data_IF_443325497557
#
_entry.id   IF_443325497557
#
_cell.length_a   1.000
_cell.length_b   1.000
_cell.length_c   1.000
_cell.angle_alpha   90.00
_cell.angle_beta   90.00
_cell.angle_gamma   90.00
#
_symmetry.space_group_name_H-M   'P 1'
#
loop_
_entity.id
_entity.type
_entity.pdbx_description
1 polymer ?
#
# COMPACT_ATOMS: atom_id res chain seq x y z
N UNK A 1 -33.89 56.89 54.91
CA UNK A 1 -33.15 55.62 54.87
C UNK A 1 -32.52 55.19 53.86
N UNK A 2 -31.36 55.59 53.59
CA UNK A 2 -30.53 55.26 52.46
C UNK A 2 -29.90 54.04 52.60
N UNK A 3 -29.65 53.23 51.53
CA UNK A 3 -28.76 51.97 51.56
C UNK A 3 -27.79 52.24 50.24
N UNK A 4 -26.77 51.45 50.43
CA UNK A 4 -25.40 52.06 49.89
C UNK A 4 -25.10 51.19 48.58
N UNK A 5 -24.32 52.07 48.36
CA UNK A 5 -23.69 51.30 46.81
C UNK A 5 -22.85 50.60 47.64
N UNK A 6 -22.79 49.36 46.11
CA UNK A 6 -21.44 49.11 45.91
C UNK A 6 -21.30 48.20 44.56
N UNK A 7 -20.41 49.27 43.43
CA UNK A 7 -19.96 48.40 42.05
C UNK A 7 -19.02 47.79 42.11
N UNK A 8 -19.16 46.53 42.19
CA UNK A 8 -17.99 45.90 41.17
C UNK A 8 -17.83 45.37 39.80
N UNK A 9 -17.05 45.26 38.91
CA UNK A 9 -17.20 45.23 37.28
C UNK A 9 -16.51 43.53 37.46
N UNK A 10 -17.18 42.92 37.20
CA UNK A 10 -16.30 41.85 36.26
C UNK A 10 -16.74 41.28 35.19
N UNK A 11 -16.48 41.47 33.91
CA UNK A 11 -15.81 41.04 32.85
C UNK A 11 -16.85 40.04 32.27
N UNK A 12 -17.28 40.55 30.70
CA UNK A 12 -17.58 39.27 29.41
C UNK A 12 -16.67 38.77 29.36
N UNK A 13 -16.74 37.65 29.65
CA UNK A 13 -15.86 36.34 29.10
C UNK A 13 -16.61 35.68 27.78
N UNK A 14 -16.86 36.86 26.55
CA UNK A 14 -17.34 36.00 25.49
C UNK A 14 -16.09 34.95 24.38
N UNK A 15 -16.31 33.77 25.24
CA UNK A 15 -15.51 32.82 24.16
C UNK A 15 -15.69 33.00 23.18
N UNK A 16 -15.43 33.69 22.12
CA UNK A 16 -14.95 32.87 20.77
C UNK A 16 -14.17 32.14 20.94
N UNK A 17 -14.76 31.06 20.45
CA UNK A 17 -14.37 29.57 19.92
C UNK A 17 -13.64 30.34 18.66
N UNK A 18 -12.25 30.12 18.56
CA UNK A 18 -11.57 30.77 17.34
C UNK A 18 -12.09 28.86 16.63
N UNK A 19 -12.97 28.73 15.81
CA UNK A 19 -13.16 28.03 14.65
C UNK A 19 -11.44 28.27 14.01
N UNK A 20 -10.57 28.04 13.92
CA UNK A 20 -9.80 27.69 13.26
C UNK A 20 -9.63 26.54 12.90
N UNK A 21 -10.77 26.16 11.72
CA UNK A 21 -10.98 25.52 10.89
C UNK A 21 -9.47 25.87 9.73
N UNK A 22 -8.66 25.53 9.99
CA UNK A 22 -7.52 25.54 8.63
C UNK A 22 -8.00 24.37 7.55
N UNK A 23 -8.80 25.17 6.73
CA UNK A 23 -8.91 24.48 5.36
C UNK A 23 -7.68 24.45 5.01
N UNK A 24 -7.50 23.52 4.88
CA UNK A 24 -5.94 22.79 4.90
C UNK A 24 -6.42 22.51 2.97
N UNK A 25 -6.02 23.86 2.21
CA UNK A 25 -5.71 24.21 0.71
C UNK A 25 -4.51 23.19 0.62
N UNK A 26 -5.43 21.66 -0.20
CA UNK A 26 -4.29 20.80 -0.16
C UNK A 26 -3.04 21.52 -1.33
N UNK A 27 -1.62 21.15 -1.11
CA UNK A 27 -0.99 21.96 -2.16
C UNK A 27 -0.68 20.95 -3.10
N UNK A 28 -0.64 21.69 -4.70
CA UNK A 28 -0.27 20.50 -5.26
C UNK A 28 1.18 19.57 -5.05
N UNK A 29 0.86 18.79 -3.83
CA UNK A 29 2.46 18.33 -3.54
C UNK A 29 2.85 17.50 -4.72
N UNK A 30 4.44 17.30 -4.69
CA UNK A 30 4.60 16.85 -5.87
C UNK A 30 4.83 15.16 -5.29
N UNK A 31 5.22 14.19 -5.50
CA UNK A 31 5.19 13.18 -5.21
C UNK A 31 6.66 12.98 -4.75
N UNK A 32 7.33 14.01 -4.88
CA UNK A 32 8.62 13.80 -3.98
C UNK A 32 8.27 14.59 -2.94
N UNK A 33 7.34 15.05 -2.70
CA UNK A 33 6.85 15.95 -0.79
C UNK A 33 6.28 14.83 -0.23
N UNK A 34 5.55 14.14 -1.34
CA UNK A 34 4.78 12.74 -0.70
C UNK A 34 6.23 11.74 0.00
N UNK A 35 6.45 11.54 -0.43
CA UNK A 35 7.92 10.90 -0.43
C UNK A 35 8.95 11.10 0.95
N UNK A 36 9.13 12.17 1.02
CA UNK A 36 9.84 12.75 1.79
C UNK A 36 8.84 12.56 3.28
N UNK A 37 7.97 13.45 2.85
CA UNK A 37 6.93 13.13 4.23
C UNK A 37 6.64 11.64 4.50
N UNK A 38 7.06 10.37 3.26
CA UNK A 38 6.64 9.43 4.63
C UNK A 38 7.90 8.89 5.02
N UNK A 39 9.09 8.69 4.01
CA UNK A 39 10.34 9.09 4.74
C UNK A 39 10.64 9.46 5.93
N UNK A 40 10.15 10.25 6.35
CA UNK A 40 10.18 11.26 7.98
C UNK A 40 8.99 10.37 8.95
N UNK A 41 7.93 10.06 8.49
CA UNK A 41 7.31 9.08 9.12
C UNK A 41 7.97 8.11 9.30
N UNK A 42 8.02 7.32 8.81
CA UNK A 42 8.71 5.87 8.98
C UNK A 42 10.38 6.12 9.55
N UNK A 43 11.07 7.17 9.49
CA UNK A 43 11.92 7.24 10.59
C UNK A 43 11.66 7.56 11.76
N UNK A 44 11.03 8.47 11.85
CA UNK A 44 10.04 8.64 13.41
C UNK A 44 9.10 7.78 14.15
N UNK A 45 8.62 6.88 13.34
CA UNK A 45 7.86 5.71 13.76
C UNK A 45 7.92 4.42 13.91
N UNK A 46 9.44 3.87 12.76
CA UNK A 46 9.50 2.64 12.59
C UNK A 46 10.18 1.97 13.47
N UNK A 47 9.96 0.78 14.16
CA UNK A 47 11.20 -0.09 14.56
C UNK A 47 12.02 -0.99 13.93
N UNK A 48 13.32 0.14 14.13
CA UNK A 48 14.23 -1.06 12.92
C UNK A 48 14.94 -1.70 13.14
N UNK A 49 15.22 -3.02 12.53
CA UNK A 49 15.32 -4.41 12.47
C UNK A 49 17.15 -4.70 12.24
N UNK A 50 16.96 -4.13 11.15
CA UNK A 50 18.94 -3.67 10.85
C UNK A 50 20.09 -2.22 11.36
N UNK A 51 21.17 -3.27 11.25
CA UNK A 51 22.06 -1.79 11.37
C UNK A 51 22.18 -1.10 10.54
N UNK A 52 21.81 -0.81 9.26
CA UNK A 52 21.50 -0.42 7.93
C UNK A 52 20.10 0.39 8.05
N UNK A 53 19.66 1.26 9.00
CA UNK A 53 18.49 2.02 9.08
C UNK A 53 18.27 2.65 7.25
N UNK A 54 19.06 3.26 6.65
CA UNK A 54 18.71 3.66 5.35
C UNK A 54 18.60 3.23 4.51
N UNK A 55 19.02 1.30 4.24
CA UNK A 55 18.44 0.74 3.37
C UNK A 55 16.98 0.23 4.00
N UNK A 56 16.83 0.20 4.63
CA UNK A 56 15.50 -0.28 5.56
C UNK A 56 14.27 0.98 5.23
N UNK A 57 14.60 1.86 5.54
CA UNK A 57 14.35 3.18 4.65
C UNK A 57 13.73 3.21 3.26
N UNK A 58 14.71 3.71 2.42
CA UNK A 58 15.03 3.46 1.32
C UNK A 58 13.91 1.88 0.82
N UNK A 59 13.92 0.67 1.52
CA UNK A 59 13.11 -0.19 0.97
C UNK A 59 11.48 -0.21 1.07
N UNK A 60 11.69 0.71 2.50
CA UNK A 60 10.27 0.99 3.08
C UNK A 60 9.01 1.77 2.52
N UNK A 61 9.98 3.19 1.75
CA UNK A 61 9.57 4.55 1.23
C UNK A 61 9.03 4.25 -0.53
N UNK A 62 8.22 5.10 -0.75
CA UNK A 62 7.49 4.88 -1.94
C UNK A 62 8.52 5.50 -3.09
N UNK A 63 8.26 5.17 -4.38
CA UNK A 63 9.66 5.55 -5.19
C UNK A 63 8.43 6.23 -6.44
N UNK A 64 9.56 6.43 -7.37
CA UNK A 64 8.99 7.05 -8.55
C UNK A 64 10.26 6.51 -9.69
N UNK A 65 9.43 5.94 -10.72
CA UNK A 65 10.84 5.20 -11.72
C UNK A 65 10.14 6.66 -13.14
N UNK A 66 11.28 6.95 -13.62
CA UNK A 66 11.44 8.20 -14.87
C UNK A 66 12.01 7.31 -16.17
N UNK A 67 11.16 7.17 -16.97
CA UNK A 67 11.61 6.82 -18.25
C UNK A 67 12.45 7.33 -19.48
N UNK A 68 13.02 7.35 -19.99
CA UNK A 68 14.11 7.80 -20.97
C UNK A 68 12.94 8.47 -21.88
N UNK A 69 13.06 9.57 -21.98
CA UNK A 69 12.05 10.64 -23.13
C UNK A 69 10.61 10.98 -22.16
N UNK A 70 9.69 11.17 -23.49
CA UNK A 70 8.55 11.50 -22.94
C UNK A 70 7.57 10.67 -22.71
N UNK A 71 6.95 10.80 -21.42
CA UNK A 71 6.47 8.49 -20.99
C UNK A 71 4.86 8.55 -21.89
N UNK A 72 5.00 7.63 -22.09
CA UNK A 72 4.16 6.72 -22.96
C UNK A 72 2.47 6.93 -22.19
N UNK A 73 2.52 7.02 -20.55
CA UNK A 73 1.38 6.79 -19.91
C UNK A 73 2.41 6.51 -18.44
N UNK A 74 1.51 6.47 -17.21
CA UNK A 74 1.36 6.53 -16.02
C UNK A 74 1.45 5.86 -15.58
N UNK A 75 1.53 4.58 -14.75
CA UNK A 75 1.67 4.00 -13.77
C UNK A 75 1.56 3.48 -12.10
N UNK A 76 0.40 3.81 -11.32
CA UNK A 76 0.25 3.88 -9.99
C UNK A 76 0.23 2.10 -9.12
N UNK A 77 1.40 1.80 -8.47
CA UNK A 77 1.48 0.56 -8.16
C UNK A 77 0.92 0.53 -6.51
N UNK A 78 -0.05 -0.03 -6.16
CA UNK A 78 -0.60 -0.33 -4.61
C UNK A 78 -0.21 -1.64 -4.00
N UNK A 79 0.88 -1.67 -3.08
CA UNK A 79 0.90 -3.02 -2.21
C UNK A 79 0.12 -3.62 -1.56
N UNK A 80 0.20 -4.95 -0.98
CA UNK A 80 -0.72 -5.45 -0.22
C UNK A 80 -0.91 -5.08 1.58
N UNK A 81 -1.57 -5.73 2.04
CA UNK A 81 -1.36 -5.59 3.22
C UNK A 81 -0.35 -6.60 3.85
N UNK A 82 0.37 -5.90 5.41
CA UNK A 82 1.45 -6.23 5.70
C UNK A 82 2.63 -6.29 4.76
N UNK A 83 2.59 -5.84 3.68
CA UNK A 83 3.67 -5.23 2.59
C UNK A 83 4.32 -3.58 2.98
N UNK A 84 5.19 -3.56 2.19
CA UNK A 84 5.36 -2.31 1.39
C UNK A 84 5.79 -1.84 0.10
N UNK A 85 6.06 -0.43 -0.31
CA UNK A 85 6.44 -0.03 -1.45
C UNK A 85 7.61 -0.72 -2.32
N UNK A 86 8.14 -1.59 -1.44
CA UNK A 86 9.29 -2.48 -2.73
C UNK A 86 9.32 -3.39 -2.53
N UNK A 87 7.39 -3.91 -2.63
CA UNK A 87 7.44 -5.30 -3.30
C UNK A 87 7.11 -5.08 -5.08
N UNK A 88 6.92 -4.07 -5.35
CA UNK A 88 6.95 -4.18 -7.19
C UNK A 88 8.33 -2.96 -7.37
N UNK A 89 9.29 -3.07 -6.74
CA UNK A 89 10.55 -2.80 -7.46
C UNK A 89 11.34 -2.92 -8.98
N UNK A 90 10.79 -5.05 -8.66
CA UNK A 90 11.45 -4.99 -10.10
C UNK A 90 10.68 -4.45 -11.34
N UNK A 91 9.07 -4.62 -10.82
CA UNK A 91 7.73 -4.60 -11.58
C UNK A 91 8.12 -3.53 -12.31
N UNK A 92 8.54 -2.38 -11.62
CA UNK A 92 8.68 -0.72 -11.55
C UNK A 92 9.43 -0.66 -12.37
N UNK A 93 10.79 -0.83 -12.51
CA UNK A 93 12.34 -0.63 -13.04
C UNK A 93 11.62 -1.18 -14.60
N UNK A 94 11.15 -2.25 -14.79
CA UNK A 94 11.06 -2.68 -15.83
C UNK A 94 9.96 -2.03 -16.76
N UNK A 95 8.74 -1.67 -16.27
CA UNK A 95 7.73 -0.78 -16.61
C UNK A 95 7.89 0.60 -17.12
N UNK A 96 9.06 1.41 -16.24
CA UNK A 96 9.52 2.15 -16.90
C UNK A 96 10.66 2.08 -18.00
N UNK A 97 11.73 1.04 -18.28
CA UNK A 97 12.24 0.64 -19.02
C UNK A 97 11.75 0.38 -20.68
N UNK A 98 10.23 0.36 -20.44
CA UNK A 98 9.03 0.09 -21.14
C UNK A 98 8.60 1.35 -21.93
N UNK A 99 8.81 2.70 -21.15
CA UNK A 99 8.72 4.17 -21.18
C UNK A 99 7.18 4.40 -20.39
N UNK A 100 6.95 3.97 -19.34
CA UNK A 100 6.03 4.46 -18.50
C UNK A 100 6.87 5.26 -17.33
N UNK A 101 5.63 6.15 -16.98
CA UNK A 101 6.49 6.83 -15.57
C UNK A 101 5.58 5.36 -14.33
N UNK A 102 6.32 5.70 -13.33
CA UNK A 102 5.79 4.43 -12.55
C UNK A 102 5.75 5.06 -11.62
N UNK A 103 4.82 4.66 -10.49
CA UNK A 103 4.91 5.09 -8.65
C UNK A 103 4.63 4.01 -8.44
N UNK A 104 5.29 4.12 -6.83
CA UNK A 104 5.08 3.12 -6.05
C UNK A 104 4.57 4.13 -4.20
N UNK A 105 3.42 3.66 -3.79
CA UNK A 105 2.94 4.29 -2.93
C UNK A 105 3.13 3.09 -1.81
N UNK A 106 3.23 4.01 -0.23
CA UNK A 106 3.13 3.35 1.32
C UNK A 106 1.63 3.78 1.48
N UNK A 107 0.78 2.84 2.05
CA UNK A 107 -0.59 2.75 2.56
C UNK A 107 -0.10 3.16 4.15
N UNK A 108 -0.74 4.20 4.62
CA UNK A 108 -0.83 4.17 6.24
C UNK A 108 -0.85 2.96 6.75
N UNK A 109 -0.25 3.39 8.11
CA UNK A 109 0.03 1.36 8.80
C UNK A 109 0.73 0.54 8.35
N UNK A 110 1.91 0.76 7.03
CA UNK A 110 2.66 0.08 6.83
C UNK A 110 4.09 0.76 6.62
N UNK A 111 5.42 -0.17 6.82
CA UNK A 111 6.36 0.67 6.50
C UNK A 111 6.82 1.03 8.18
N UNK A 112 5.77 1.29 9.31
CA UNK A 112 6.18 1.54 10.51
C UNK A 112 6.73 0.36 11.32
N UNK A 113 5.52 0.32 12.74
CA UNK A 113 5.22 -0.68 13.91
C UNK A 113 3.77 -1.18 13.39
N UNK A 114 3.85 -2.31 13.38
CA UNK A 114 2.54 -3.20 13.77
C UNK A 114 1.54 -2.86 14.03
N UNK A 115 1.68 -1.84 15.13
CA UNK A 115 0.65 -1.24 16.27
C UNK A 115 -0.03 0.56 15.22
N UNK A 116 0.45 0.47 14.59
CA UNK A 116 0.24 1.94 13.77
C UNK A 116 -1.06 1.52 12.86
N UNK A 117 -0.95 0.32 12.51
CA UNK A 117 -2.27 -0.58 11.51
C UNK A 117 -3.66 -0.18 12.44
N UNK A 118 -3.56 -0.20 13.86
CA UNK A 118 -4.64 -0.73 14.29
C UNK A 118 -5.67 0.69 14.50
N UNK A 119 -4.96 1.72 14.22
CA UNK A 119 -5.59 3.12 13.92
C UNK A 119 -6.37 3.21 12.46
N UNK A 120 -6.50 2.89 11.36
CA UNK A 120 -6.04 2.80 10.28
C UNK A 120 -7.35 2.17 9.73
N UNK A 121 -7.99 3.27 8.88
CA UNK A 121 -9.03 3.27 8.50
C UNK A 121 -8.88 3.22 6.47
N UNK A 122 -10.45 2.45 6.13
CA UNK A 122 -10.03 1.87 4.59
C UNK A 122 -10.15 3.59 3.92
N UNK A 123 -10.88 4.25 4.52
CA UNK A 123 -11.22 5.44 3.58
C UNK A 123 -9.46 6.01 3.92
N UNK A 124 -8.35 5.89 4.29
CA UNK A 124 -7.28 6.46 4.33
C UNK A 124 -6.38 5.87 2.91
N UNK A 125 -6.85 4.57 3.02
CA UNK A 125 -5.89 3.99 1.96
C UNK A 125 -6.41 4.66 0.48
N UNK A 126 -7.69 4.60 0.44
CA UNK A 126 -8.21 5.51 -0.66
C UNK A 126 -8.30 6.67 -0.86
N UNK A 127 -7.80 7.41 0.40
CA UNK A 127 -7.14 8.71 -0.20
C UNK A 127 -6.15 8.96 -0.74
N UNK A 128 -5.20 8.16 -0.33
CA UNK A 128 -4.01 7.77 -1.14
C UNK A 128 -3.98 7.78 -2.70
N UNK A 129 -4.88 6.31 -2.93
CA UNK A 129 -4.64 5.98 -3.86
C UNK A 129 -5.39 7.13 -5.06
N UNK A 130 -6.45 7.69 -4.54
CA UNK A 130 -6.96 8.83 -5.05
C UNK A 130 -5.94 10.21 -5.02
N UNK A 131 -4.96 10.57 -4.75
CA UNK A 131 -4.40 11.43 -4.64
C UNK A 131 -3.47 11.35 -5.37
N UNK A 132 -2.41 10.11 -5.36
CA UNK A 132 -1.30 9.48 -5.89
C UNK A 132 -1.92 9.47 -7.78
N UNK A 133 -2.84 8.84 -7.28
CA UNK A 133 -3.79 9.26 -9.03
C UNK A 133 -3.60 10.36 -9.87
N UNK A 134 -4.76 11.24 -9.28
CA UNK A 134 -5.18 12.08 -9.50
C UNK A 134 -3.53 13.26 -10.25
N UNK A 135 -2.62 13.26 -9.07
CA UNK A 135 -1.44 13.84 -9.59
C UNK A 135 -0.93 12.94 -10.48
N UNK A 136 -0.75 11.73 -10.76
CA UNK A 136 -0.14 11.01 -11.81
C UNK A 136 -0.70 11.49 -13.01
N UNK A 137 -1.78 11.56 -13.36
CA UNK A 137 -2.73 11.88 -13.94
C UNK A 137 -2.05 13.50 -14.90
N UNK A 138 -1.93 14.41 -14.11
CA UNK A 138 -1.17 15.72 -14.23
C UNK A 138 -0.15 15.54 -15.02
N UNK A 139 0.22 14.60 -15.43
CA UNK A 139 2.16 14.31 -15.50
C UNK A 139 2.32 13.40 -16.85
N UNK A 140 0.82 12.68 -17.11
CA UNK A 140 0.84 11.77 -18.43
C UNK A 140 -0.19 11.45 -19.14
N UNK A 141 -0.07 11.22 -20.18
CA UNK A 141 -1.33 11.52 -21.10
C UNK A 141 -2.11 10.22 -21.05
N UNK A 142 -2.19 8.97 -20.25
CA UNK A 142 -2.85 8.01 -19.34
C UNK A 142 -2.48 7.45 -18.49
N UNK A 143 -3.28 6.86 -17.77
CA UNK A 143 -2.90 6.16 -16.44
C UNK A 143 -3.19 4.91 -16.11
N UNK A 144 -2.49 4.09 -15.41
CA UNK A 144 -2.55 2.84 -15.64
C UNK A 144 -2.74 1.98 -14.16
N UNK A 145 -3.39 1.46 -13.48
CA UNK A 145 -3.44 1.34 -12.13
C UNK A 145 -3.00 -0.10 -11.82
N UNK A 146 -2.23 -0.54 -10.66
CA UNK A 146 -1.45 -1.78 -10.50
C UNK A 146 -1.83 -2.07 -8.99
N UNK A 147 -1.85 -3.08 -8.73
CA UNK A 147 -2.04 -3.36 -7.31
C UNK A 147 -2.07 -5.06 -6.56
N UNK A 148 -1.07 -5.42 -5.54
CA UNK A 148 -1.51 -6.80 -4.83
C UNK A 148 -2.37 -6.73 -3.92
N UNK A 149 -2.91 -8.28 -3.79
CA UNK A 149 -3.76 -8.10 -2.86
C UNK A 149 -4.75 -7.26 -2.45
N UNK A 150 -4.88 -6.62 -0.88
CA UNK A 150 -5.65 -5.66 -0.85
C UNK A 150 -5.37 -4.29 -1.62
N UNK A 151 -4.19 -4.12 -2.25
CA UNK A 151 -4.48 -3.26 -3.43
C UNK A 151 -4.90 -3.41 -4.84
N UNK A 152 -4.67 -4.59 -4.84
CA UNK A 152 -5.33 -4.68 -5.87
C UNK A 152 -6.94 -4.49 -6.14
N UNK A 153 -7.63 -4.56 -4.88
CA UNK A 153 -8.90 -3.88 -4.32
C UNK A 153 -9.22 -2.31 -4.34
N UNK A 154 -8.09 -2.38 -4.16
CA UNK A 154 -8.29 -0.49 -4.18
C UNK A 154 -7.86 -0.26 -5.19
N UNK A 155 -6.69 -0.28 -5.90
CA UNK A 155 -7.42 0.32 -7.18
C UNK A 155 -8.35 -0.06 -8.25
N UNK A 156 -9.08 -1.47 -7.81
CA UNK A 156 -10.29 -1.79 -9.00
C UNK A 156 -11.43 -0.66 -8.06
N UNK A 157 -11.32 -0.21 -6.87
CA UNK A 157 -12.28 0.16 -6.26
C UNK A 157 -12.59 1.55 -6.74
N UNK A 158 -11.46 2.56 -6.41
CA UNK A 158 -10.75 3.55 -7.36
C UNK A 158 -11.13 3.62 -8.97
N UNK A 159 -10.84 2.86 -10.22
CA UNK A 159 -11.24 2.44 -11.08
C UNK A 159 -12.83 2.13 -11.46
N UNK A 160 -13.53 1.86 -10.71
CA UNK A 160 -14.75 1.19 -10.53
C UNK A 160 -15.68 2.97 -11.06
N UNK A 161 -15.03 3.70 -10.56
CA UNK A 161 -15.80 5.33 -11.07
C UNK A 161 -15.02 5.86 -11.50
N UNK A 162 -13.92 5.64 -12.22
CA UNK A 162 -13.00 6.81 -12.82
C UNK A 162 -13.01 6.00 -14.48
N UNK A 163 -13.94 6.03 -15.43
CA UNK A 163 -13.49 5.66 -16.91
C UNK A 163 -12.39 6.18 -17.25
N UNK A 164 -12.10 7.69 -16.69
CA UNK A 164 -10.24 8.17 -17.48
C UNK A 164 -9.30 6.89 -17.23
N UNK A 165 -9.50 5.67 -16.31
CA UNK A 165 -8.29 4.86 -16.20
C UNK A 165 -7.80 4.23 -17.26
N UNK A 166 -7.10 4.42 -18.18
CA UNK A 166 -6.69 3.23 -19.44
C UNK A 166 -6.76 1.84 -19.52
N UNK A 167 -6.10 0.77 -18.16
CA UNK A 167 -6.33 -0.05 -17.62
C UNK A 167 -5.71 -0.18 -16.04
N UNK A 168 -6.08 -1.67 -15.47
CA UNK A 168 -5.64 -2.51 -14.37
C UNK A 168 -5.04 -3.03 -14.74
N UNK A 169 -3.91 -3.57 -13.55
CA UNK A 169 -2.91 -4.37 -13.37
C UNK A 169 -3.17 -5.08 -12.14
N UNK A 170 -3.87 -6.32 -11.86
CA UNK A 170 -4.22 -7.13 -10.59
C UNK A 170 -3.36 -8.35 -10.33
N UNK A 171 -2.67 -8.38 -9.28
CA UNK A 171 -1.76 -9.36 -8.64
C UNK A 171 -2.71 -10.30 -7.92
N UNK A 172 -3.07 -11.09 -7.84
CA UNK A 172 -3.80 -12.21 -7.04
C UNK A 172 -4.83 -11.34 -6.08
N UNK A 173 -5.93 -10.52 -6.41
CA UNK A 173 -6.76 -9.76 -6.42
C UNK A 173 -7.69 -10.76 -5.03
N UNK A 174 -8.25 -10.28 -3.92
CA UNK A 174 -8.60 -10.96 -2.79
C UNK A 174 -10.32 -10.14 -2.88
N UNK A 175 -10.74 -10.04 -4.28
CA UNK A 175 -11.95 -9.95 -4.48
C UNK A 175 -13.42 -10.68 -3.56
N UNK A 176 -13.06 -11.91 -2.86
CA UNK A 176 -14.02 -12.39 -1.83
C UNK A 176 -12.86 -13.42 -0.92
N UNK A 177 -13.36 -12.49 0.27
CA UNK A 177 -13.20 -13.57 1.42
C UNK A 177 -14.22 -14.72 1.76
N UNK A 178 -13.57 -15.60 2.04
CA UNK A 178 -14.84 -16.89 1.85
C UNK A 178 -14.64 -17.30 3.28
N UNK A 179 -14.56 -16.51 4.11
CA UNK A 179 -14.97 -16.54 5.67
C UNK A 179 -16.13 -16.52 6.00
N UNK A 180 -17.11 -17.93 5.88
CA UNK A 180 -18.24 -17.51 6.52
C UNK A 180 -18.49 -17.02 7.76
N UNK A 181 -17.65 -16.70 8.77
CA UNK A 181 -17.35 -15.77 9.92
C UNK A 181 -16.07 -14.45 9.87
N UNK A 182 -16.44 -14.18 8.60
CA UNK A 182 -16.11 -12.47 8.39
C UNK A 182 -16.88 -11.35 8.93
N UNK A 183 -17.91 -12.18 9.49
CA UNK A 183 -18.69 -10.42 10.07
C UNK A 183 -18.62 -11.25 11.75
N UNK A 184 -17.84 -11.59 12.42
CA UNK A 184 -17.59 -12.22 13.88
C UNK A 184 -15.67 -10.96 14.06
N UNK A 185 -15.24 -10.98 12.55
CA UNK A 185 -13.87 -10.42 12.78
C UNK A 185 -13.84 -8.79 13.74
N UNK A 186 -14.80 -8.22 13.69
CA UNK A 186 -14.98 -7.21 15.11
C UNK A 186 -14.75 -7.79 16.14
N UNK A 187 -15.26 -8.81 16.20
CA UNK A 187 -15.61 -9.37 17.84
C UNK A 187 -14.29 -10.34 18.27
N UNK A 188 -13.91 -11.03 17.51
CA UNK A 188 -12.57 -11.31 17.59
C UNK A 188 -11.36 -10.78 17.80
N UNK A 189 -10.98 -9.23 17.40
CA UNK A 189 -9.96 -8.06 17.35
C UNK A 189 -10.03 -8.26 19.22
N UNK A 190 -11.40 -8.35 19.80
CA UNK A 190 -11.18 -8.21 21.42
C UNK A 190 -10.40 -9.25 22.39
N UNK A 191 -10.57 -9.96 21.35
CA UNK A 191 -9.69 -11.38 22.22
C UNK A 191 -8.69 -11.82 21.99
N UNK A 192 -7.82 -11.83 20.85
CA UNK A 192 -6.54 -12.30 20.42
C UNK A 192 -5.66 -10.82 20.50
N UNK A 193 -4.69 -10.88 21.24
CA UNK A 193 -3.57 -9.41 20.92
C UNK A 193 -3.06 -9.93 19.23
N UNK A 194 -3.53 -9.68 18.55
CA UNK A 194 -2.74 -9.67 17.33
C UNK A 194 -1.84 -9.04 16.63
N UNK A 195 -0.97 -8.55 17.67
CA UNK A 195 0.16 -7.74 18.13
C UNK A 195 1.00 -8.46 18.31
N UNK A 196 2.08 -9.56 17.56
CA UNK A 196 3.04 -10.02 18.05
C UNK A 196 4.19 -9.07 18.59
N UNK A 197 4.66 -9.28 20.07
CA UNK A 197 5.84 -8.50 20.58
C UNK A 197 6.71 -7.90 19.79
N UNK A 198 7.79 -7.22 19.28
CA UNK A 198 8.40 -6.69 18.92
C UNK A 198 9.76 -7.79 18.67
N UNK A 199 10.00 -7.93 19.97
CA UNK A 199 11.01 -9.39 20.48
C UNK A 199 10.29 -10.33 20.52
N UNK A 200 9.21 -11.17 19.98
CA UNK A 200 8.82 -12.32 19.87
C UNK A 200 9.44 -12.58 18.78
N UNK A 201 10.69 -13.75 19.19
CA UNK A 201 12.13 -14.42 17.64
C UNK A 201 11.33 -14.82 17.14
N UNK A 202 9.76 -15.45 17.10
CA UNK A 202 9.36 -16.50 15.98
C UNK A 202 8.55 -15.68 14.91
N UNK A 203 8.62 -14.14 14.41
CA UNK A 203 7.93 -13.73 13.61
C UNK A 203 8.93 -12.49 12.87
N UNK A 204 9.95 -12.38 12.72
CA UNK A 204 10.43 -10.78 12.69
C UNK A 204 9.78 -10.00 11.41
N UNK A 205 9.97 -8.73 11.80
CA UNK A 205 8.96 -8.24 10.55
C UNK A 205 9.82 -8.78 9.11
N UNK A 206 8.85 -9.15 8.30
CA UNK A 206 9.63 -9.36 6.86
C UNK A 206 10.27 -8.51 5.93
N UNK A 207 11.64 -8.81 5.91
CA UNK A 207 12.88 -8.29 5.12
C UNK A 207 12.99 -8.76 3.64
N UNK A 208 12.91 -7.28 2.90
CA UNK A 208 13.55 -7.72 1.39
C UNK A 208 14.39 -8.47 1.47
N UNK A 209 14.23 -9.54 0.25
CA UNK A 209 15.39 -10.77 -0.10
C UNK A 209 16.55 -10.03 -0.38
N UNK A 210 17.78 -9.57 0.27
CA UNK A 210 19.06 -9.03 -0.35
C UNK A 210 18.65 -9.43 -2.14
N UNK A 211 19.22 -8.68 -3.23
CA UNK A 211 18.90 -9.33 -4.66
C UNK A 211 19.41 -10.74 -4.49
N UNK A 212 18.42 -11.86 -4.87
CA UNK A 212 18.82 -12.85 -5.08
C UNK A 212 18.95 -12.89 -6.71
N UNK A 213 20.55 -13.21 -6.91
CA UNK A 213 20.43 -12.88 -8.04
C UNK A 213 20.19 -14.01 -9.06
N UNK A 214 19.46 -13.36 -9.97
CA UNK A 214 18.75 -13.93 -10.88
C UNK A 214 18.22 -15.53 -11.27
N UNK A 215 19.80 -15.82 -11.29
CA UNK A 215 20.20 -17.54 -11.82
C UNK A 215 19.49 -17.87 -10.69
N UNK A 216 19.85 -18.13 -9.20
CA UNK A 216 19.72 -18.82 -7.93
C UNK A 216 18.06 -19.36 -8.15
N UNK A 217 16.96 -18.34 -8.51
CA UNK A 217 15.74 -18.40 -8.01
C UNK A 217 15.11 -19.02 -9.32
N UNK A 218 15.99 -18.84 -10.43
CA UNK A 218 15.68 -20.19 -11.62
C UNK A 218 15.73 -21.58 -11.07
N UNK A 219 16.88 -21.55 -10.82
CA UNK A 219 17.44 -23.19 -10.40
C UNK A 219 16.32 -23.85 -9.07
N UNK A 220 16.17 -22.93 -7.89
CA UNK A 220 15.37 -23.33 -7.13
C UNK A 220 13.96 -23.62 -7.62
N UNK A 221 13.58 -22.62 -8.20
CA UNK A 221 11.79 -23.01 -9.00
C UNK A 221 12.00 -24.15 -9.94
N UNK A 222 12.88 -24.72 -10.53
CA UNK A 222 12.59 -25.68 -11.68
C UNK A 222 12.95 -26.82 -10.21
N UNK A 223 13.57 -27.12 -9.64
CA UNK A 223 13.37 -27.90 -8.49
C UNK A 223 12.23 -28.68 -7.78
N UNK A 224 11.88 -27.40 -7.76
CA UNK A 224 10.63 -27.49 -6.51
C UNK A 224 9.02 -27.50 -7.72
N UNK A 225 9.08 -27.56 -9.12
CA UNK A 225 8.13 -27.64 -9.93
C UNK A 225 8.69 -28.73 -10.87
N UNK A 226 9.08 -29.80 -10.44
CA UNK A 226 9.29 -30.74 -10.97
C UNK A 226 7.97 -31.79 -10.96
N UNK A 227 7.82 -32.05 -9.46
CA UNK A 227 6.20 -33.04 -9.22
C UNK A 227 5.14 -32.75 -10.00
N UNK A 228 5.08 -31.67 -9.98
CA UNK A 228 3.65 -31.38 -11.22
C UNK A 228 3.58 -31.38 -12.15
N UNK A 229 4.70 -31.08 -12.88
CA UNK A 229 4.54 -31.59 -14.48
C UNK A 229 4.18 -32.82 -14.62
N UNK A 230 5.03 -33.49 -14.06
CA UNK A 230 4.89 -35.50 -14.43
C UNK A 230 3.32 -35.98 -14.31
N UNK A 231 2.65 -35.42 -13.53
CA UNK A 231 1.14 -35.95 -13.36
C UNK A 231 0.45 -35.39 -14.41
N UNK A 232 0.79 -34.33 -15.36
CA UNK A 232 -0.41 -33.97 -16.25
C UNK A 232 -0.02 -34.25 -17.74
N UNK A 233 0.78 -35.58 -17.53
CA UNK A 233 1.14 -36.35 -19.03
C UNK A 233 0.97 -37.68 -19.02
N UNK A 234 0.53 -38.09 -17.52
CA UNK A 234 -0.22 -39.19 -17.68
C UNK A 234 -1.50 -39.53 -17.95
N UNK A 235 -2.68 -38.14 -18.21
CA UNK A 235 -3.89 -38.90 -18.32
C UNK A 235 -4.52 -38.12 -19.76
N UNK A 236 -4.44 -38.59 -20.77
CA UNK A 236 -4.73 -38.33 -21.47
C UNK A 236 -4.53 -39.87 -22.75
N UNK A 237 -4.72 -40.64 -22.72
CA UNK A 237 -4.81 -41.90 -23.51
C UNK A 237 -6.23 -41.49 -24.72
N UNK A 238 -6.46 -41.59 -25.95
CA UNK A 238 -7.45 -41.83 -26.65
C UNK A 238 -7.85 -43.08 -26.54
N UNK A 239 -9.37 -42.65 -26.37
CA UNK A 239 -10.26 -44.10 -26.66
C UNK A 239 -9.89 -45.27 -27.79
N UNK A 240 -10.10 -46.46 -27.55
CA UNK A 240 -9.71 -47.52 -28.57
C UNK A 240 -10.91 -48.02 -29.27
N UNK A 241 -10.57 -47.94 -30.69
CA UNK A 241 -11.79 -48.05 -31.92
C UNK A 241 -11.69 -49.79 -31.73
N UNK A 242 -13.08 -50.02 -31.39
CA UNK A 242 -13.79 -51.03 -31.58
C UNK A 242 -14.26 -51.51 -33.16
N UNK A 243 -13.66 -52.82 -33.62
CA UNK A 243 -13.85 -53.03 -34.47
C UNK A 243 -13.42 -54.51 -35.01
N UNK A 244 -15.12 -55.49 -35.00
CA UNK A 244 -14.96 -57.18 -35.20
C UNK A 244 -14.23 -57.86 -33.73
#
# INVERSE_FOLDING_TARGET
MIKSRLASLLSLLTLQACTSMAESEAPTQRFEDYRQQTIELIRKQRNFQTADHEAELGWNAPRQWTPTGTPKGGVLLVHGLGDSAWSFNDVAQKLADQGYLVRTVLLPGHGTRPEDMLDVRLEQWQQVVREQTQQLSREVPKVYLGGFSTGANLVLDYAYDHEEIAGLVLFSPAFRSNSGYAWLTPWIGWARLWLAAPNDGLRPQRRPAPDADAGSLHEHAHQRFRPVLSQQRAGSGPPASTSL
#
